data_IF_851196074824
#
_entry.id   IF_851196074824
#
_cell.length_a   1.000
_cell.length_b   1.000
_cell.length_c   1.000
_cell.angle_alpha   90.00
_cell.angle_beta   90.00
_cell.angle_gamma   90.00
#
_symmetry.space_group_name_H-M   'P 1'
#
loop_
_entity.id
_entity.type
_entity.pdbx_description
1 polymer ?
#
# COMPACT_ATOMS: atom_id res chain seq x y z
N UNK A 1 -5.77 -16.92 6.83
CA UNK A 1 -5.42 -16.02 7.94
C UNK A 1 -6.30 -14.72 7.63
N UNK A 2 -8.04 -14.81 7.40
CA UNK A 2 -8.56 -13.91 7.33
C UNK A 2 -8.82 -12.76 8.31
N UNK A 3 -8.10 -11.83 8.63
CA UNK A 3 -8.19 -11.07 9.57
C UNK A 3 -9.10 -9.95 8.66
N UNK A 4 -10.58 -9.93 8.60
CA UNK A 4 -11.49 -8.60 8.13
C UNK A 4 -12.64 -9.24 6.80
N UNK A 5 -12.94 -10.40 6.88
CA UNK A 5 -14.35 -10.59 6.33
C UNK A 5 -15.54 -10.02 6.59
N UNK A 6 -15.65 -9.16 7.88
CA UNK A 6 -17.14 -8.44 8.00
C UNK A 6 -16.98 -7.29 8.30
N UNK A 7 -15.71 -6.27 8.51
CA UNK A 7 -15.93 -5.20 9.15
C UNK A 7 -16.95 -4.03 7.69
N UNK A 8 -17.38 -3.46 8.35
CA UNK A 8 -18.84 -2.25 7.16
C UNK A 8 -17.04 -1.67 6.21
N UNK A 9 -16.13 -0.91 7.26
CA UNK A 9 -15.33 -0.58 7.14
C UNK A 9 -14.39 -1.07 5.37
N UNK A 10 -14.04 -2.54 5.29
CA UNK A 10 -13.50 -3.00 4.28
C UNK A 10 -14.68 -3.29 3.01
N UNK A 11 -15.79 -3.10 3.44
CA UNK A 11 -16.82 -2.85 2.29
C UNK A 11 -16.54 -1.38 1.81
N UNK A 12 -16.32 -0.25 2.76
CA UNK A 12 -16.30 1.06 1.95
C UNK A 12 -14.61 0.97 1.48
N UNK A 13 -13.81 0.89 1.99
CA UNK A 13 -12.42 1.26 1.78
C UNK A 13 -11.50 -0.27 0.90
N UNK A 14 -12.03 -1.36 0.93
CA UNK A 14 -11.53 -2.38 0.27
C UNK A 14 -11.13 -2.40 -1.24
N UNK A 15 -12.14 -1.35 -1.67
CA UNK A 15 -11.51 -0.90 -3.37
C UNK A 15 -10.03 -0.57 -3.15
N UNK A 16 -10.37 0.81 -2.42
CA UNK A 16 -9.31 1.55 -2.14
C UNK A 16 -8.13 1.13 -1.64
N UNK A 17 -8.22 0.10 -0.81
CA UNK A 17 -6.75 -1.14 -0.28
C UNK A 17 -6.29 -1.73 -1.59
N UNK A 18 -6.98 -1.84 -2.25
CA UNK A 18 -6.32 -2.78 -3.47
C UNK A 18 -5.83 -2.15 -4.80
N UNK A 19 -7.17 -1.23 -4.82
CA UNK A 19 -6.12 -0.40 -5.33
C UNK A 19 -4.96 -0.16 -5.23
N UNK A 20 -4.57 0.97 -4.59
CA UNK A 20 -3.47 1.62 -3.85
C UNK A 20 -2.36 -0.16 -4.03
N UNK A 21 -2.46 -0.94 -3.07
CA UNK A 21 -1.64 -2.06 -3.00
C UNK A 21 -1.24 -2.45 -5.14
N UNK A 22 -1.85 -2.47 -5.47
CA UNK A 22 -1.53 -2.93 -7.17
C UNK A 22 -0.89 -1.73 -7.65
N UNK A 23 -1.50 -0.33 -7.20
CA UNK A 23 -0.80 0.63 -8.13
C UNK A 23 0.72 0.60 -7.34
N UNK A 24 1.27 0.38 -5.92
CA UNK A 24 2.66 0.17 -5.53
C UNK A 24 3.27 -1.42 -6.33
N UNK A 25 2.89 -1.83 -6.60
CA UNK A 25 2.72 -3.24 -7.05
C UNK A 25 3.49 -3.38 -8.71
N UNK A 26 2.76 -2.38 -8.90
CA UNK A 26 2.91 -2.03 -11.06
C UNK A 26 3.65 -0.91 -10.98
N UNK A 27 4.35 -0.23 -9.84
CA UNK A 27 5.10 1.22 -10.50
C UNK A 27 6.12 0.62 -11.12
N UNK A 28 6.82 1.26 -12.10
CA UNK A 28 7.77 1.44 -12.65
C UNK A 28 8.92 1.40 -12.09
N UNK A 29 8.74 2.12 -10.73
CA UNK A 29 10.14 3.28 -10.03
C UNK A 29 9.90 2.40 -9.04
N UNK A 30 10.93 1.53 -8.73
CA UNK A 30 11.37 0.35 -7.26
C UNK A 30 12.83 1.45 -6.35
N UNK A 31 11.90 1.47 -5.33
CA UNK A 31 13.11 1.77 -4.58
C UNK A 31 13.54 0.69 -3.37
N UNK A 32 14.90 0.99 -2.97
CA UNK A 32 15.91 -0.07 -2.43
C UNK A 32 16.76 1.02 -1.82
N UNK A 33 17.13 0.88 -0.62
CA UNK A 33 17.80 1.68 0.66
C UNK A 33 17.40 1.86 1.74
N UNK A 34 17.70 2.75 2.81
CA UNK A 34 17.19 3.27 3.76
C UNK A 34 16.18 4.41 3.79
N UNK A 35 15.19 4.32 4.55
CA UNK A 35 14.02 5.10 4.49
C UNK A 35 13.73 5.46 6.05
N UNK A 36 13.06 6.19 6.46
CA UNK A 36 12.97 7.27 7.40
C UNK A 36 11.41 7.68 7.54
N UNK A 37 11.02 7.01 8.98
CA UNK A 37 9.76 7.71 9.91
C UNK A 37 9.87 8.21 11.11
N UNK A 38 9.71 9.39 10.85
CA UNK A 38 9.46 9.90 12.77
C UNK A 38 7.98 9.54 13.05
N UNK A 39 8.29 9.32 14.38
CA UNK A 39 6.61 9.12 14.92
C UNK A 39 6.96 9.46 16.43
N UNK A 40 6.04 9.39 17.13
CA UNK A 40 5.94 9.21 18.71
C UNK A 40 5.58 7.65 19.21
N UNK A 41 6.42 6.98 19.87
CA UNK A 41 6.22 5.89 20.27
C UNK A 41 6.44 6.25 22.21
N UNK A 42 5.43 5.56 22.55
CA UNK A 42 5.41 5.06 24.55
C UNK A 42 6.67 3.96 24.63
N UNK A 43 7.13 4.16 25.94
CA UNK A 43 8.72 3.40 26.34
C UNK A 43 7.93 2.06 26.34
N UNK A 44 6.90 1.42 26.71
CA UNK A 44 6.51 0.13 26.04
C UNK A 44 6.27 -0.77 24.73
N UNK A 45 6.02 0.91 24.11
CA UNK A 45 6.07 0.25 22.23
C UNK A 45 7.38 -0.10 21.65
N UNK A 46 8.35 0.90 22.38
CA UNK A 46 10.59 0.85 22.14
C UNK A 46 10.37 -0.51 22.69
N UNK A 47 9.85 -0.89 24.33
CA UNK A 47 10.43 -1.92 24.67
C UNK A 47 9.57 -3.34 23.72
N UNK A 48 8.74 -2.95 23.27
CA UNK A 48 7.85 -4.24 22.30
C UNK A 48 8.91 -4.37 21.16
N UNK A 49 9.75 -3.68 20.40
CA UNK A 49 10.19 -4.11 19.41
C UNK A 49 11.44 -4.37 19.61
N UNK A 50 12.11 -3.76 20.74
CA UNK A 50 13.45 -4.44 21.40
C UNK A 50 13.13 -5.87 21.77
N UNK A 51 12.27 -6.47 22.54
CA UNK A 51 11.62 -7.69 22.78
C UNK A 51 11.35 -8.78 21.74
N UNK A 52 10.95 -8.40 20.33
CA UNK A 52 10.73 -8.95 19.10
C UNK A 52 11.74 -9.56 18.61
N UNK A 53 12.20 -10.97 19.28
CA UNK A 53 12.82 -11.60 18.67
C UNK A 53 12.47 -12.51 16.88
N UNK A 54 10.91 -12.27 17.00
CA UNK A 54 10.63 -12.69 15.47
C UNK A 54 10.02 -11.71 14.64
N UNK A 55 10.64 -12.25 13.42
CA UNK A 55 9.73 -11.14 12.69
C UNK A 55 8.35 -10.66 13.10
N UNK A 56 7.71 -9.61 12.44
CA UNK A 56 6.58 -9.05 12.02
C UNK A 56 6.04 -8.73 11.43
N UNK A 57 4.38 -7.90 11.13
CA UNK A 57 3.71 -7.58 10.22
C UNK A 57 3.61 -6.13 10.54
N UNK A 58 3.23 -5.07 9.81
CA UNK A 58 2.67 -3.73 9.93
C UNK A 58 1.30 -4.09 9.13
N UNK A 59 0.76 -3.81 9.44
CA UNK A 59 -0.56 -3.67 8.65
C UNK A 59 -1.61 -3.07 7.95
N UNK A 60 -0.49 -2.05 8.07
CA UNK A 60 -0.86 -0.55 7.69
C UNK A 60 0.03 -0.08 6.31
N UNK A 61 -0.61 0.46 5.26
CA UNK A 61 0.55 1.17 4.97
C UNK A 61 1.81 2.16 5.21
N UNK A 62 2.54 1.91 5.20
CA UNK A 62 3.44 3.06 5.79
C UNK A 62 4.25 3.84 4.83
N UNK A 63 4.11 5.39 5.50
CA UNK A 63 4.99 6.58 4.41
C UNK A 63 5.89 6.67 5.49
N UNK A 64 7.27 6.54 4.31
CA UNK A 64 8.30 7.25 4.98
C UNK A 64 8.60 8.33 3.88
N UNK A 65 9.91 8.73 4.12
CA UNK A 65 10.58 9.66 3.45
C UNK A 65 12.01 9.07 3.21
N UNK A 66 12.85 9.27 2.25
CA UNK A 66 14.25 9.18 1.63
C UNK A 66 15.19 10.19 2.76
N UNK A 67 15.16 11.38 3.10
CA UNK A 67 15.71 12.64 3.80
C UNK A 67 15.37 13.35 4.76
N UNK A 68 13.64 13.17 4.78
CA UNK A 68 13.38 14.12 5.80
C UNK A 68 12.15 13.59 6.44
N UNK A 69 12.67 12.57 7.50
CA UNK A 69 11.17 12.32 8.28
C UNK A 69 10.62 13.12 9.19
N UNK A 70 9.07 12.73 9.39
CA UNK A 70 8.22 13.66 10.42
C UNK A 70 9.10 13.81 12.05
N UNK A 71 8.36 14.99 12.28
CA UNK A 71 8.45 14.56 13.72
C UNK A 71 8.44 13.94 14.67
N UNK A 72 9.12 13.64 15.81
CA UNK A 72 8.69 12.80 16.93
C UNK A 72 9.80 12.13 18.09
N UNK A 73 9.50 12.02 19.36
CA UNK A 73 10.42 11.01 20.01
C UNK A 73 11.07 9.86 19.25
N UNK A 74 10.59 9.24 18.43
CA UNK A 74 10.85 7.86 17.88
C UNK A 74 11.30 7.90 16.25
N UNK A 75 12.59 7.76 15.61
CA UNK A 75 13.08 7.78 14.44
C UNK A 75 13.03 5.80 13.99
N UNK A 76 12.26 5.64 13.29
CA UNK A 76 12.40 4.41 12.48
C UNK A 76 12.92 4.45 11.07
N UNK A 77 14.36 3.58 10.96
CA UNK A 77 15.16 3.52 9.89
C UNK A 77 14.65 2.24 9.46
N UNK A 78 14.27 1.89 7.81
CA UNK A 78 14.07 1.00 7.55
C UNK A 78 14.77 0.87 6.48
N UNK A 79 15.35 -0.60 6.27
CA UNK A 79 16.38 -0.66 5.31
C UNK A 79 15.48 -1.99 4.51
N UNK A 80 15.07 -1.45 3.17
CA UNK A 80 14.67 -2.02 1.88
C UNK A 80 15.89 -2.60 0.79
N UNK A 81 15.74 -3.90 0.71
CA UNK A 81 16.73 -4.16 0.18
C UNK A 81 16.19 -4.64 -1.12
N UNK A 82 16.86 -4.80 -2.32
CA UNK A 82 16.42 -4.63 -3.85
C UNK A 82 15.22 -5.29 -4.09
N UNK A 83 15.42 -7.07 -3.74
CA UNK A 83 14.31 -7.90 -3.97
C UNK A 83 13.08 -8.02 -3.73
N UNK A 84 12.92 -6.81 -2.53
CA UNK A 84 11.82 -6.31 -1.58
C UNK A 84 10.75 -5.02 -2.31
N UNK A 85 11.90 -4.18 -3.21
CA UNK A 85 11.44 -2.83 -3.64
C UNK A 85 10.40 -2.67 -4.34
N UNK A 86 9.95 -4.01 -5.21
CA UNK A 86 8.34 -3.95 -5.50
C UNK A 86 7.33 -3.77 -4.75
N UNK A 87 7.32 -3.83 -3.44
CA UNK A 87 6.63 -3.35 -1.92
C UNK A 87 6.43 -2.24 -1.74
N UNK A 88 6.82 -1.55 -2.54
CA UNK A 88 7.98 0.22 -2.28
C UNK A 88 7.41 1.28 -3.79
N UNK A 89 6.73 1.72 -3.19
CA UNK A 89 6.34 3.07 -4.38
C UNK A 89 7.20 4.28 -3.91
N UNK A 90 8.10 4.97 -5.27
CA UNK A 90 8.20 6.64 -5.09
C UNK A 90 7.20 7.21 -5.14
N UNK A 91 6.62 8.36 -4.67
CA UNK A 91 5.53 9.22 -4.52
C UNK A 91 6.32 10.53 -5.55
N UNK A 92 6.13 10.46 -6.80
CA UNK A 92 6.64 11.50 -7.54
C UNK A 92 5.44 12.77 -7.28
N UNK A 93 5.83 13.93 -7.69
CA UNK A 93 5.04 14.79 -7.87
C UNK A 93 4.16 14.85 -8.83
N UNK A 94 3.62 13.95 -9.66
CA UNK A 94 2.54 13.22 -10.39
C UNK A 94 1.77 12.84 -9.84
N UNK A 95 2.27 12.62 -8.67
CA UNK A 95 1.06 11.99 -7.83
C UNK A 95 0.81 12.19 -6.10
N UNK A 96 1.56 13.41 -6.35
CA UNK A 96 1.24 14.34 -5.22
C UNK A 96 1.45 15.90 -5.42
N UNK A 97 0.43 16.67 -4.80
CA UNK A 97 1.01 17.97 -4.83
C UNK A 97 1.87 18.71 -3.80
N UNK A 98 2.61 17.36 -3.12
CA UNK A 98 3.29 18.11 -1.66
C UNK A 98 4.99 17.83 -2.34
N UNK A 99 6.24 18.89 -1.77
CA UNK A 99 7.16 18.06 -2.69
C UNK A 99 7.80 17.28 -1.41
N UNK A 100 7.75 16.41 -1.05
CA UNK A 100 7.82 14.96 -0.52
C UNK A 100 9.01 13.98 -1.00
N UNK A 101 9.96 13.63 -0.68
CA UNK A 101 10.48 12.68 -1.12
C UNK A 101 9.96 11.40 -0.59
N UNK A 102 8.66 11.38 -0.60
CA UNK A 102 8.06 9.89 0.27
C UNK A 102 8.34 8.54 -0.58
N UNK A 103 8.41 7.85 0.10
CA UNK A 103 8.37 6.77 -0.32
C UNK A 103 6.86 5.52 0.64
N UNK A 104 6.27 5.06 -0.29
CA UNK A 104 5.03 4.82 0.07
C UNK A 104 5.53 2.86 0.25
N UNK A 105 5.32 2.17 1.77
CA UNK A 105 5.71 1.14 1.80
C UNK A 105 4.24 0.31 1.50
N UNK A 106 3.89 -0.59 1.04
CA UNK A 106 2.64 -1.76 0.81
C UNK A 106 2.25 -1.91 2.28
N UNK A 107 1.20 -2.36 2.73
CA UNK A 107 0.84 -2.89 4.05
C UNK A 107 1.25 -4.15 3.80
N UNK A 108 0.76 -4.96 5.27
CA UNK A 108 1.44 -6.25 5.64
C UNK A 108 2.71 -6.42 5.10
N UNK A 109 3.72 -5.52 5.01
CA UNK A 109 4.64 -6.20 4.81
C UNK A 109 6.00 -6.41 6.22
N UNK A 110 6.52 -7.40 5.87
CA UNK A 110 7.21 -8.19 7.33
C UNK A 110 9.09 -7.54 7.23
N UNK A 111 8.69 -7.55 8.91
CA UNK A 111 10.15 -6.55 9.40
C UNK A 111 10.56 -7.01 10.19
N UNK A 112 12.27 -7.20 10.53
CA UNK A 112 13.00 -7.67 11.42
C UNK A 112 13.05 -6.62 12.05
N UNK A 113 13.41 -6.75 13.25
CA UNK A 113 13.97 -5.78 14.64
C UNK A 113 15.59 -5.78 14.31
N UNK A 114 16.04 -4.93 13.72
CA UNK A 114 17.64 -5.35 14.15
C UNK A 114 18.45 -4.45 15.66
N UNK A 115 18.38 -3.38 15.64
CA UNK A 115 18.84 -3.16 17.33
C UNK A 115 17.90 -1.56 17.12
N UNK A 116 18.32 -1.08 18.20
CA UNK A 116 17.39 0.71 18.93
C UNK A 116 18.64 1.31 19.10
N UNK A 117 19.24 2.55 19.03
CA UNK A 117 19.80 3.27 19.33
C UNK A 117 19.55 4.56 19.64
N UNK A 118 20.46 5.41 20.84
CA UNK A 118 19.63 6.57 20.93
C UNK A 118 20.49 7.96 20.79
N UNK A 119 20.25 8.87 20.11
CA UNK A 119 20.88 9.73 19.48
C UNK A 119 19.77 11.68 19.62
N UNK A 120 20.86 12.17 20.28
CA UNK A 120 20.11 13.19 21.01
C UNK A 120 18.42 13.45 21.60
N UNK A 121 18.35 12.56 22.42
CA UNK A 121 17.39 11.75 22.47
C UNK A 121 16.22 11.69 22.21
N UNK A 122 16.48 11.30 21.26
CA UNK A 122 15.24 10.24 19.91
C UNK A 122 16.10 9.04 20.02
N UNK A 123 14.61 8.20 20.03
CA UNK A 123 15.10 6.87 19.98
C UNK A 123 15.04 6.44 18.46
N UNK A 124 16.16 5.82 17.72
CA UNK A 124 16.69 5.33 16.52
C UNK A 124 16.18 3.51 16.31
N UNK A 125 15.16 3.30 15.52
CA UNK A 125 14.75 1.60 16.05
C UNK A 125 14.88 1.60 14.53
N UNK A 126 16.27 0.31 14.08
CA UNK A 126 16.64 0.19 12.89
C UNK A 126 15.37 -1.17 12.63
N UNK A 127 14.94 -1.46 11.42
CA UNK A 127 14.48 -2.17 11.25
C UNK A 127 14.88 -2.68 9.92
N UNK A 128 14.84 -3.99 9.44
CA UNK A 128 14.74 -4.54 7.78
C UNK A 128 13.65 -4.87 7.17
N UNK A 129 13.86 -4.52 6.00
CA UNK A 129 12.05 -4.79 5.10
C UNK A 129 12.59 -6.67 4.87
N UNK A 130 11.68 -7.86 5.60
CA UNK A 130 11.58 -9.05 4.57
C UNK A 130 10.85 -9.30 3.85
N UNK A 131 11.51 -10.22 3.07
CA UNK A 131 10.29 -11.11 1.87
C UNK A 131 9.40 -11.86 3.01
N UNK A 132 8.12 -11.69 2.14
CA UNK A 132 7.70 -13.02 2.45
C UNK A 132 8.30 -14.21 1.91
N UNK A 133 8.74 -14.90 2.91
CA UNK A 133 9.72 -15.98 2.97
C UNK A 133 8.25 -16.67 2.38
N UNK A 134 7.31 -16.94 1.08
CA UNK A 134 6.73 -17.17 1.07
C UNK A 134 6.71 -18.86 0.89
N UNK A 135 6.15 -19.79 1.61
CA UNK A 135 6.52 -21.06 1.86
C UNK A 135 6.35 -21.72 0.54
N UNK A 136 7.84 -21.92 0.43
CA UNK A 136 8.24 -22.92 -1.25
C UNK A 136 7.13 -23.16 -2.54
N UNK A 137 6.00 -22.89 -2.04
CA UNK A 137 4.86 -23.43 -2.95
C UNK A 137 3.64 -22.07 -3.81
N UNK A 138 3.95 -20.88 -3.10
CA UNK A 138 3.52 -19.67 -4.03
C UNK A 138 4.18 -19.65 -5.26
N UNK A 139 3.20 -20.25 -5.99
CA UNK A 139 3.38 -20.31 -7.72
C UNK A 139 3.35 -18.71 -8.32
N UNK A 140 4.21 -18.12 -8.82
CA UNK A 140 3.36 -16.54 -9.33
C UNK A 140 2.37 -17.07 -10.12
N UNK A 141 0.92 -16.51 -9.55
CA UNK A 141 -0.37 -16.98 -10.36
C UNK A 141 0.08 -16.63 -11.97
N UNK A 142 -0.35 -17.93 -12.94
CA UNK A 142 0.14 -17.27 -14.07
C UNK A 142 -0.63 -16.15 -14.57
N UNK A 143 0.38 -15.67 -15.18
CA UNK A 143 0.11 -14.20 -15.88
C UNK A 143 -1.30 -14.28 -16.87
N UNK A 144 -2.57 -13.97 -16.23
CA UNK A 144 -3.06 -14.09 -17.07
C UNK A 144 -4.12 -13.32 -18.23
N UNK A 145 -2.75 -12.79 -18.79
CA UNK A 145 -2.58 -12.22 -19.71
C UNK A 145 -1.66 -13.40 -20.57
N UNK A 146 -1.82 -14.42 -20.81
CA UNK A 146 -2.12 -15.35 -22.02
C UNK A 146 -2.65 -14.55 -23.46
N UNK A 147 -2.41 -14.39 -23.93
CA UNK A 147 -3.63 -14.12 -25.35
C UNK A 147 -4.60 -15.42 -25.17
N UNK A 148 -5.79 -15.09 -24.78
CA UNK A 148 -6.81 -15.65 -25.11
C UNK A 148 -6.76 -16.33 -26.26
N UNK A 149 -5.95 -18.01 -26.77
CA UNK A 149 -6.53 -18.55 -27.99
C UNK A 149 -7.35 -17.52 -29.08
N UNK A 150 -7.32 -17.31 -29.95
CA UNK A 150 -8.75 -16.58 -30.72
C UNK A 150 -9.43 -17.76 -31.27
N UNK A 151 -10.82 -18.19 -29.98
CA UNK A 151 -11.55 -19.32 -30.29
C UNK A 151 -12.36 -18.47 -31.51
N UNK A 152 -11.47 -18.94 -32.80
CA UNK A 152 -12.27 -18.73 -34.37
C UNK A 152 -13.40 -19.56 -33.77
N UNK A 153 -14.78 -19.32 -33.13
CA UNK A 153 -15.94 -19.62 -33.33
C UNK A 153 -16.12 -19.58 -34.73
N UNK A 154 -16.24 -20.39 -35.71
CA UNK A 154 -17.00 -20.45 -37.03
C UNK A 154 -19.07 -19.99 -36.63
N UNK A 155 -19.73 -18.91 -36.53
CA UNK A 155 -20.55 -19.36 -36.61
C UNK A 155 -21.42 -19.62 -37.64
N UNK A 156 -21.88 -20.38 -36.97
CA UNK A 156 -23.59 -20.75 -38.37
C UNK A 156 -23.92 -19.90 -39.35
N UNK A 157 -24.04 -19.86 -40.29
CA UNK A 157 -24.04 -19.21 -41.83
C UNK A 157 -25.73 -18.93 -41.78
N UNK A 158 -26.54 -18.60 -40.28
CA UNK A 158 -28.32 -18.55 -40.40
C UNK A 158 -28.49 -17.75 -39.31
N UNK A 159 -27.95 -16.46 -39.36
CA UNK A 159 -28.45 -15.22 -38.78
C UNK A 159 -30.02 -14.53 -39.61
N UNK A 160 -30.62 -15.10 -39.14
CA UNK A 160 -31.94 -14.08 -39.51
C UNK A 160 -31.84 -12.23 -38.91
N UNK A 161 -32.09 -11.33 -39.87
CA UNK A 161 -31.79 -9.92 -39.35
C UNK A 161 -33.17 -9.37 -39.08
N UNK A 162 -34.56 -10.16 -39.02
CA UNK A 162 -35.54 -9.80 -38.64
C UNK A 162 -35.73 -9.75 -37.28
N UNK A 163 -35.66 -9.05 -36.35
CA UNK A 163 -36.09 -8.64 -34.84
C UNK A 163 -34.51 -8.34 -33.69
N UNK A 164 -34.48 -7.71 -33.27
CA UNK A 164 -34.75 -7.26 -32.02
C UNK A 164 -34.28 -5.82 -31.81
N UNK A 165 -35.32 -4.63 -31.77
CA UNK A 165 -34.79 -3.11 -31.21
C UNK A 165 -34.33 -2.92 -29.75
N UNK A 166 -33.15 -2.38 -29.80
CA UNK A 166 -31.89 -2.36 -29.08
C UNK A 166 -32.53 -0.99 -28.68
N UNK A 167 -33.49 -0.81 -26.89
CA UNK A 167 -33.68 0.16 -26.66
C UNK A 167 -32.49 1.01 -26.30
N UNK A 168 -31.93 1.87 -26.83
CA UNK A 168 -30.90 2.67 -26.36
C UNK A 168 -31.35 3.53 -24.40
N UNK A 169 -31.09 2.35 -24.04
CA UNK A 169 -30.57 3.03 -22.68
C UNK A 169 -29.44 3.97 -22.22
N UNK A 170 -29.42 4.94 -22.63
CA UNK A 170 -28.38 5.92 -21.88
C UNK A 170 -27.61 5.58 -20.39
N UNK A 171 -26.39 5.05 -20.40
CA UNK A 171 -25.68 4.76 -18.96
C UNK A 171 -25.13 6.24 -19.46
N UNK A 172 -25.37 7.28 -18.50
CA UNK A 172 -24.77 8.06 -18.44
C UNK A 172 -24.13 8.34 -17.14
N UNK A 173 -22.85 8.25 -17.59
CA UNK A 173 -21.76 8.09 -15.87
C UNK A 173 -22.20 10.03 -15.63
N UNK A 174 -22.90 10.05 -14.88
CA UNK A 174 -22.85 11.13 -14.00
C UNK A 174 -21.35 10.98 -12.61
N UNK A 175 -20.61 11.64 -13.68
CA UNK A 175 -18.96 12.05 -12.50
C UNK A 175 -19.57 12.79 -11.82
N UNK A 176 -20.16 13.04 -10.28
CA UNK A 176 -20.19 13.56 -9.45
C UNK A 176 -18.64 13.88 -8.90
N UNK A 177 -18.50 15.25 -8.84
CA UNK A 177 -16.92 15.72 -8.05
C UNK A 177 -16.76 14.95 -6.36
N UNK A 178 -16.08 14.56 -6.31
CA UNK A 178 -16.15 14.46 -5.02
C UNK A 178 -15.54 15.52 -4.45
N UNK A 179 -15.79 16.70 -3.88
CA UNK A 179 -15.46 17.63 -2.97
C UNK A 179 -15.04 17.01 -1.67
N UNK A 180 -13.80 16.93 -1.07
CA UNK A 180 -13.47 16.40 0.15
C UNK A 180 -13.92 17.94 0.62
N UNK A 181 -14.59 18.50 1.87
CA UNK A 181 -14.29 19.62 2.63
C UNK A 181 -13.51 18.85 3.62
N UNK A 182 -12.93 19.00 3.74
CA UNK A 182 -12.09 18.65 5.48
C UNK A 182 -12.52 19.47 6.03
N UNK A 183 -13.54 18.99 7.15
CA UNK A 183 -14.01 19.66 8.32
C UNK A 183 -13.30 18.36 9.29
N UNK A 184 -12.45 18.25 9.64
CA UNK A 184 -12.16 18.21 11.12
C UNK A 184 -10.84 19.14 11.58
N UNK A 185 -11.61 20.50 12.11
CA UNK A 185 -10.53 20.87 12.87
C UNK A 185 -11.41 21.93 13.86
N UNK A 186 -12.32 21.57 14.85
CA UNK A 186 -12.05 22.32 16.24
C UNK A 186 -12.57 21.30 17.46
N UNK A 187 -11.29 20.90 17.74
CA UNK A 187 -11.22 20.15 19.28
C UNK A 187 -10.12 20.37 19.56
N UNK A 188 -9.56 20.97 20.09
CA UNK A 188 -8.36 21.43 21.20
C UNK A 188 -8.03 22.23 21.48
N UNK A 189 -9.00 23.15 22.36
CA UNK A 189 -8.30 24.50 23.31
C UNK A 189 -7.40 23.92 23.90
N UNK A 190 -6.18 24.49 24.41
CA UNK A 190 -5.31 24.92 24.93
C UNK A 190 -4.92 26.28 25.55
N UNK A 191 -5.35 26.17 26.51
CA UNK A 191 -4.64 27.15 27.88
C UNK A 191 -3.52 26.85 27.96
#
# INVERSE_FOLDING_TARGET
>A
MALGSDSRTLKTYGSYIKQLKYSIAKSPIYFSGSVLRGMNLSQSEVHKYESMRQPFYIPSFTSTSKTRPFGGNALLVIDVLPEWSKYCMEITPDFSNYDEEEILLSCYNRYSYERTEKSSGQRIIKLRLLGDALPNNYYPLPDRHTPRPNRHISRPNNYDPRRIGYNHRRSGYNARPFSYTADIFQLYGWR
#
